data_IF_408508325759
#
_entry.id   IF_408508325759
#
_cell.length_a   1.000
_cell.length_b   1.000
_cell.length_c   1.000
_cell.angle_alpha   90.00
_cell.angle_beta   90.00
_cell.angle_gamma   90.00
#
_symmetry.space_group_name_H-M   'P 1'
#
loop_
_entity.id
_entity.type
_entity.pdbx_description
1 polymer ?
#
# COMPACT_ATOMS: atom_id res chain seq x y z
N UNK A 1 -37.14 -21.37 -10.58
CA UNK A 1 -36.06 -21.83 -10.35
C UNK A 1 -34.81 -21.28 -9.48
N UNK A 2 -34.72 -21.50 -8.07
CA UNK A 2 -33.36 -21.13 -7.48
C UNK A 2 -32.29 -21.84 -7.82
N UNK A 3 -31.46 -21.16 -9.12
CA UNK A 3 -30.38 -21.97 -8.75
C UNK A 3 -29.38 -20.48 -7.92
N UNK A 4 -29.15 -20.98 -6.72
CA UNK A 4 -27.93 -20.49 -6.28
C UNK A 4 -26.85 -20.61 -6.77
N UNK A 5 -26.64 -19.65 -7.25
CA UNK A 5 -25.35 -19.40 -8.13
C UNK A 5 -24.32 -19.21 -7.40
N UNK A 6 -23.46 -19.91 -7.19
CA UNK A 6 -22.41 -20.22 -6.45
C UNK A 6 -21.13 -18.89 -6.78
N UNK A 7 -22.08 -17.99 -6.07
CA UNK A 7 -21.11 -16.08 -5.81
C UNK A 7 -19.88 -16.26 -5.59
N UNK A 8 -19.03 -16.40 -5.93
CA UNK A 8 -17.48 -16.01 -5.83
C UNK A 8 -17.43 -14.91 -4.84
N UNK A 9 -16.20 -14.70 -3.95
CA UNK A 9 -15.76 -13.38 -2.72
C UNK A 9 -14.10 -12.94 -3.75
N UNK A 10 -14.18 -13.07 -4.75
CA UNK A 10 -13.17 -12.54 -5.21
C UNK A 10 -12.49 -11.07 -4.88
N UNK A 11 -13.64 -10.19 -4.65
CA UNK A 11 -13.61 -8.74 -4.35
C UNK A 11 -12.81 -8.86 -2.73
N UNK A 12 -13.19 -9.84 -1.93
CA UNK A 12 -12.96 -9.72 -0.73
C UNK A 12 -11.06 -10.31 -0.40
N UNK A 13 -11.27 -10.99 -1.27
CA UNK A 13 -9.51 -11.64 -1.18
C UNK A 13 -8.77 -9.92 -1.90
N UNK A 14 -8.99 -9.29 -2.92
CA UNK A 14 -8.63 -7.68 -3.42
C UNK A 14 -8.57 -7.67 -2.01
N UNK A 15 -9.85 -6.93 -1.69
CA UNK A 15 -9.25 -6.32 -0.01
C UNK A 15 -8.54 -6.76 0.57
N UNK A 16 -8.49 -8.19 1.11
CA UNK A 16 -7.52 -8.42 1.71
C UNK A 16 -5.96 -8.28 0.81
N UNK A 17 -5.73 -8.13 -0.24
CA UNK A 17 -4.41 -7.82 -0.66
C UNK A 17 -3.99 -6.34 -0.62
N UNK A 18 -5.12 -5.45 -0.62
CA UNK A 18 -4.90 -4.14 -0.57
C UNK A 18 -4.62 -3.72 1.16
N UNK A 19 -5.32 -4.43 1.63
CA UNK A 19 -4.89 -4.47 3.28
C UNK A 19 -3.55 -4.95 3.97
N UNK A 20 -3.02 -5.51 3.36
CA UNK A 20 -1.54 -6.51 3.24
C UNK A 20 -0.83 -5.23 3.14
N UNK A 21 -1.17 -4.52 2.11
CA UNK A 21 -0.35 -3.36 1.06
C UNK A 21 -0.35 -2.53 2.29
N UNK A 22 -1.27 -1.99 2.57
CA UNK A 22 -0.88 -0.98 3.93
C UNK A 22 -0.67 -1.23 5.17
N UNK A 23 -0.66 -2.25 5.44
CA UNK A 23 0.08 -2.96 6.57
C UNK A 23 1.36 -3.00 6.24
N UNK A 24 1.92 -3.58 5.19
CA UNK A 24 3.36 -3.27 4.77
C UNK A 24 4.08 -1.99 5.28
N UNK A 25 3.17 -0.78 4.51
CA UNK A 25 3.10 0.14 4.33
C UNK A 25 4.20 0.79 5.60
N UNK A 26 2.88 0.85 6.55
CA UNK A 26 3.10 1.26 7.77
C UNK A 26 4.23 0.46 8.69
N UNK A 27 4.56 -1.15 8.01
CA UNK A 27 5.58 -1.32 8.60
C UNK A 27 7.13 -0.90 8.29
N UNK A 28 7.09 -0.53 7.09
CA UNK A 28 8.23 -0.15 6.39
C UNK A 28 8.79 1.44 6.77
N UNK A 29 7.57 2.22 7.33
CA UNK A 29 7.08 3.07 7.86
C UNK A 29 8.02 3.70 9.32
N UNK A 30 7.83 2.25 9.65
CA UNK A 30 8.72 2.02 11.29
C UNK A 30 10.10 1.80 11.22
N UNK A 31 10.21 1.13 10.46
CA UNK A 31 11.66 0.62 10.51
C UNK A 31 12.41 1.17 10.63
N UNK A 32 12.73 2.88 10.13
CA UNK A 32 13.71 3.78 10.45
C UNK A 32 13.59 4.16 11.85
N UNK A 33 12.71 4.74 12.51
CA UNK A 33 12.36 4.27 13.62
C UNK A 33 12.94 4.51 14.47
N UNK A 34 12.75 2.71 14.39
CA UNK A 34 13.21 1.43 15.29
C UNK A 34 14.76 1.41 15.05
N UNK A 35 15.22 1.54 14.23
CA UNK A 35 16.43 1.47 14.15
C UNK A 35 17.36 2.54 14.10
N UNK A 36 16.84 3.74 14.67
CA UNK A 36 17.39 4.96 14.87
C UNK A 36 18.68 5.05 15.19
N UNK A 37 18.20 4.51 16.95
CA UNK A 37 19.80 4.16 17.54
C UNK A 37 20.90 3.44 16.88
N UNK A 38 21.28 2.63 16.20
CA UNK A 38 21.66 1.79 15.76
C UNK A 38 22.63 2.66 14.50
N UNK A 39 21.58 3.41 13.68
CA UNK A 39 21.78 4.08 12.61
C UNK A 39 22.56 5.81 13.09
N UNK A 40 22.30 5.96 13.86
CA UNK A 40 23.14 6.88 14.86
C UNK A 40 24.60 6.37 15.34
N UNK A 41 24.60 5.52 16.07
CA UNK A 41 25.74 4.66 16.30
C UNK A 41 26.93 5.05 15.10
N UNK A 42 26.07 3.88 14.53
CA UNK A 42 27.10 3.39 13.53
C UNK A 42 27.71 4.30 11.97
N UNK A 43 26.51 5.32 11.80
CA UNK A 43 27.15 5.94 10.37
C UNK A 43 27.36 7.14 11.15
N UNK A 44 27.71 7.65 12.15
CA UNK A 44 27.86 8.83 12.85
C UNK A 44 27.18 10.16 12.69
N UNK A 45 25.52 9.76 12.93
CA UNK A 45 24.92 10.85 12.40
C UNK A 45 24.75 11.42 13.77
N UNK A 46 24.22 12.71 13.75
CA UNK A 46 23.66 13.62 14.75
C UNK A 46 22.46 13.56 14.49
N UNK A 47 21.48 14.31 15.98
CA UNK A 47 20.05 13.86 15.92
C UNK A 47 19.67 15.25 14.90
N UNK A 48 20.27 15.96 14.89
CA UNK A 48 19.63 16.91 13.46
C UNK A 48 19.77 16.27 12.87
N UNK A 49 20.57 15.55 11.62
CA UNK A 49 20.57 14.98 10.79
C UNK A 49 19.47 13.55 10.84
N UNK A 50 19.05 12.71 11.41
CA UNK A 50 18.47 11.83 11.93
C UNK A 50 16.61 12.65 11.71
N UNK A 51 16.57 13.87 12.41
CA UNK A 51 15.27 14.55 12.12
C UNK A 51 15.01 14.93 10.97
N UNK A 52 15.95 15.41 9.84
CA UNK A 52 15.79 15.47 8.15
C UNK A 52 15.42 14.45 7.77
N UNK A 53 16.34 13.45 7.84
CA UNK A 53 16.22 11.87 6.92
C UNK A 53 14.51 11.70 7.40
N UNK A 54 13.91 11.36 8.54
CA UNK A 54 12.74 11.24 9.13
C UNK A 54 11.89 12.12 8.26
N UNK A 55 11.31 13.55 8.43
CA UNK A 55 11.47 14.29 7.59
C UNK A 55 11.33 14.65 5.85
N UNK A 56 11.93 13.88 5.71
CA UNK A 56 12.41 13.96 3.77
C UNK A 56 11.44 12.76 3.70
N UNK A 57 10.88 11.85 3.87
CA UNK A 57 9.87 10.95 3.94
C UNK A 57 8.72 11.76 3.48
N UNK A 58 8.14 12.70 4.30
CA UNK A 58 7.11 13.56 4.65
C UNK A 58 6.72 14.48 3.24
N UNK A 59 8.20 15.10 3.03
CA UNK A 59 7.90 16.31 1.30
C UNK A 59 7.61 15.81 0.45
N UNK A 60 8.68 14.36 0.25
CA UNK A 60 8.22 13.28 -1.18
C UNK A 60 7.01 13.27 -1.50
N UNK A 61 6.20 12.02 -0.10
CA UNK A 61 5.05 11.82 0.11
C UNK A 61 3.59 12.73 -0.33
N UNK A 62 3.93 13.97 0.38
CA UNK A 62 2.85 15.14 0.52
C UNK A 62 2.85 15.86 -0.82
N UNK A 63 4.14 15.94 -1.56
CA UNK A 63 4.20 16.94 -2.97
C UNK A 63 3.97 15.79 -3.59
N UNK A 64 3.69 14.90 -3.56
CA UNK A 64 3.36 13.62 -4.98
C UNK A 64 2.54 13.02 -5.00
N UNK A 65 1.53 12.72 -4.19
CA UNK A 65 0.03 12.48 -3.61
C UNK A 65 -0.14 12.33 -5.09
N UNK A 66 -0.64 14.05 -5.14
CA UNK A 66 -1.61 14.16 -6.62
C UNK A 66 -0.87 13.78 -7.93
N UNK A 67 0.26 13.85 -8.18
CA UNK A 67 1.06 12.97 -9.63
C UNK A 67 0.68 11.82 -9.00
N UNK A 68 0.70 11.13 -8.50
CA UNK A 68 0.63 9.68 -8.14
C UNK A 68 -0.67 9.20 -8.04
N UNK A 69 -1.61 10.07 -8.17
CA UNK A 69 -2.91 9.52 -7.83
C UNK A 69 -3.70 9.63 -9.37
N UNK A 70 -2.66 10.64 -10.20
CA UNK A 70 -3.32 10.96 -12.04
C UNK A 70 -2.19 10.08 -12.20
N UNK A 71 -1.37 9.36 -11.79
CA UNK A 71 -1.03 8.42 -12.64
C UNK A 71 -1.39 7.06 -12.49
N UNK A 72 -2.26 6.68 -11.36
CA UNK A 72 -2.40 5.58 -11.21
C UNK A 72 -3.63 5.59 -12.17
N UNK A 73 -4.72 6.39 -12.29
CA UNK A 73 -5.91 7.03 -13.37
C UNK A 73 -5.65 6.76 -14.67
N UNK A 74 -4.25 7.26 -15.41
CA UNK A 74 -4.05 7.08 -16.46
C UNK A 74 -3.63 6.19 -16.82
N UNK A 75 -2.99 5.22 -15.68
CA UNK A 75 -2.35 4.08 -16.39
C UNK A 75 -2.49 2.50 -16.09
N UNK A 76 -3.82 2.70 -15.22
CA UNK A 76 -4.43 1.43 -14.24
C UNK A 76 -3.93 1.67 -12.99
N UNK A 77 -4.97 1.19 -11.77
CA UNK A 77 -5.07 0.57 -10.94
C UNK A 77 -3.33 -0.03 -10.58
N UNK A 78 -3.62 -1.21 -11.25
CA UNK A 78 -3.16 -2.18 -11.29
C UNK A 78 -1.64 -2.50 -11.40
N UNK A 79 -1.02 -1.13 -12.70
CA UNK A 79 0.06 -0.93 -12.65
C UNK A 79 0.69 0.16 -11.82
N UNK A 80 -0.18 1.18 -11.38
CA UNK A 80 -0.25 2.25 -10.05
C UNK A 80 0.56 1.74 -9.00
N UNK A 81 -0.64 0.75 -8.23
CA UNK A 81 0.08 0.30 -7.16
C UNK A 81 1.29 -0.68 -7.11
N UNK A 82 1.03 -1.63 -7.97
CA UNK A 82 2.25 -2.30 -8.26
C UNK A 82 3.29 -1.83 -8.47
N UNK A 83 3.34 -0.73 -9.39
CA UNK A 83 4.88 -0.19 -9.39
C UNK A 83 5.59 0.40 -8.53
N UNK A 84 4.24 1.43 -7.36
CA UNK A 84 4.31 1.95 -6.14
C UNK A 84 5.07 0.99 -5.17
N UNK A 85 4.83 -0.06 -4.76
CA UNK A 85 4.78 -1.29 -4.01
C UNK A 85 6.34 -1.51 -4.22
N UNK A 86 6.75 -2.03 -5.57
CA UNK A 86 7.94 -2.27 -5.97
C UNK A 86 8.80 -1.22 -5.86
N UNK A 87 8.80 0.21 -6.17
CA UNK A 87 9.89 1.23 -6.39
C UNK A 87 9.95 0.99 -4.69
N UNK A 88 9.08 1.20 -3.46
CA UNK A 88 9.44 1.42 -2.67
C UNK A 88 9.78 0.16 -1.59
N UNK A 89 9.72 -0.93 -1.93
CA UNK A 89 10.36 -2.16 -1.14
C UNK A 89 11.66 -2.23 -1.57
N UNK A 90 11.93 -1.70 -2.89
CA UNK A 90 13.60 -1.46 -3.16
C UNK A 90 14.57 -0.45 -2.19
N UNK A 91 13.65 0.62 -2.14
CA UNK A 91 13.99 1.82 -1.87
C UNK A 91 13.87 1.37 0.06
N UNK A 92 13.55 0.19 0.61
CA UNK A 92 13.55 0.31 2.08
C UNK A 92 14.28 -0.94 1.93
N UNK A 93 14.71 -2.25 1.37
CA UNK A 93 15.53 -2.73 1.11
C UNK A 93 17.38 -2.52 0.58
N UNK A 94 17.11 -0.86 0.08
CA UNK A 94 18.19 -0.10 -0.26
C UNK A 94 18.89 0.56 1.20
N UNK A 95 17.89 0.94 1.76
CA UNK A 95 18.27 1.40 3.35
C UNK A 95 19.29 0.56 4.12
N UNK A 96 19.08 -0.80 3.95
CA UNK A 96 19.97 -2.45 4.87
C UNK A 96 21.73 -1.56 4.06
N UNK A 97 22.06 -1.22 3.24
CA UNK A 97 23.11 -1.15 2.37
C UNK A 97 23.49 0.47 2.45
N UNK A 98 23.11 1.39 2.99
CA UNK A 98 22.81 2.83 2.91
C UNK A 98 24.30 2.98 4.20
N UNK A 99 25.27 4.22 3.55
CA UNK A 99 26.51 4.37 4.44
C UNK A 99 26.87 5.70 5.01
N UNK A 100 25.61 6.58 5.05
CA UNK A 100 25.80 7.72 5.78
C UNK A 100 24.21 8.42 5.69
N UNK A 101 24.35 9.74 5.90
CA UNK A 101 23.13 10.90 6.14
C UNK A 101 22.81 10.68 4.67
N UNK A 102 23.88 11.42 3.34
CA UNK A 102 23.32 11.38 2.08
C UNK A 102 22.76 10.15 1.81
N UNK A 103 23.00 9.19 1.70
CA UNK A 103 22.59 8.06 0.84
C UNK A 103 21.01 7.18 1.66
N UNK A 104 20.97 7.24 3.29
CA UNK A 104 19.58 7.86 3.59
C UNK A 104 18.53 8.87 3.56
N UNK A 105 18.84 10.06 3.46
CA UNK A 105 18.18 11.15 3.07
C UNK A 105 17.68 11.31 1.68
N UNK A 106 18.45 10.50 0.67
CA UNK A 106 17.96 10.43 -0.56
C UNK A 106 17.01 9.14 -0.88
N UNK A 107 16.96 7.90 -0.09
CA UNK A 107 16.57 6.81 0.28
C UNK A 107 15.28 7.00 0.78
N UNK A 108 15.17 7.74 1.96
CA UNK A 108 13.77 8.68 2.23
C UNK A 108 12.92 9.34 1.08
N UNK A 109 13.75 9.92 0.96
CA UNK A 109 13.20 11.22 -0.75
C UNK A 109 12.06 9.81 -1.66
N UNK A 110 13.00 8.96 -1.79
CA UNK A 110 12.91 8.11 -2.93
C UNK A 110 11.38 6.82 -2.52
N UNK A 111 11.46 6.73 -0.81
CA UNK A 111 10.86 5.82 -0.21
C UNK A 111 9.32 6.53 -0.40
N UNK A 112 9.05 7.94 0.13
CA UNK A 112 7.97 8.99 -0.16
C UNK A 112 7.09 9.50 -1.20
N UNK A 113 7.98 8.84 -2.41
CA UNK A 113 7.40 9.23 -4.07
C UNK A 113 6.90 7.65 -4.12
N UNK A 114 7.27 6.58 -3.66
CA UNK A 114 6.64 5.11 -3.86
C UNK A 114 5.25 5.02 -3.17
N UNK A 115 5.26 5.62 -1.56
CA UNK A 115 4.22 5.30 -1.06
C UNK A 115 3.61 6.63 -1.56
N UNK A 116 3.55 7.46 -2.36
CA UNK A 116 2.67 8.35 -2.17
C UNK A 116 1.06 8.08 -3.17
N UNK A 117 1.48 6.68 -4.08
CA UNK A 117 0.37 6.20 -4.78
C UNK A 117 -0.73 5.45 -4.13
N UNK A 118 -0.30 5.00 -2.86
CA UNK A 118 -1.48 4.13 -2.55
C UNK A 118 -2.35 3.98 -1.44
N UNK A 119 -2.53 5.40 -1.09
CA UNK A 119 -4.27 6.12 -0.78
C UNK A 119 -4.84 5.63 -2.23
N UNK A 120 -4.68 6.60 -3.07
CA UNK A 120 -5.11 6.86 -4.41
C UNK A 120 -5.94 5.99 -4.63
N UNK A 121 -4.40 4.81 -5.20
CA UNK A 121 -4.89 3.92 -5.69
C UNK A 121 -6.09 2.92 -5.22
N UNK A 122 -6.02 2.52 -3.89
CA UNK A 122 -6.89 1.75 -2.84
C UNK A 122 -7.92 2.23 -3.20
N UNK A 123 -8.12 3.78 -3.51
CA UNK A 123 -9.68 4.47 -3.93
C UNK A 123 -10.03 4.09 -5.01
N UNK A 124 -9.67 4.20 -5.96
CA UNK A 124 -9.92 4.00 -7.46
C UNK A 124 -9.73 2.50 -7.41
N UNK A 125 -8.91 1.33 -6.72
CA UNK A 125 -9.89 0.05 -6.55
C UNK A 125 -11.05 -0.57 -6.48
N UNK A 126 -11.41 0.35 -4.54
CA UNK A 126 -12.49 0.28 -3.99
C UNK A 126 -13.39 0.97 -5.13
N UNK A 127 -13.21 1.79 -6.03
CA UNK A 127 -14.31 2.12 -6.73
C UNK A 127 -15.15 1.34 -7.63
N UNK A 128 -13.75 0.66 -8.38
CA UNK A 128 -14.03 -0.63 -9.48
C UNK A 128 -14.79 -2.08 -9.21
N UNK A 129 -13.95 -2.13 -7.52
CA UNK A 129 -14.26 -4.01 -7.36
C UNK A 129 -15.22 -3.93 -6.35
N UNK A 130 -15.60 -2.77 -5.93
CA UNK A 130 -17.14 -2.62 -4.72
C UNK A 130 -18.19 -2.05 -5.24
N UNK A 131 -20.12 -2.24 -4.99
CA UNK A 131 -20.45 -1.86 -4.84
C UNK A 131 -20.72 -0.60 -3.83
N UNK A 132 -21.37 0.82 -4.41
CA UNK A 132 -21.25 1.96 -3.34
C UNK A 132 -21.10 1.19 -2.03
N UNK A 133 -22.28 0.31 -1.95
CA UNK A 133 -22.42 0.51 -0.76
C UNK A 133 -21.62 -0.27 0.38
N UNK A 134 -20.75 -0.94 -0.14
CA UNK A 134 -19.53 -1.54 0.12
C UNK A 134 -18.20 -0.76 0.52
N UNK A 135 -18.26 0.18 -0.14
CA UNK A 135 -16.82 1.18 -0.53
C UNK A 135 -16.81 1.50 1.13
N UNK A 136 -17.36 2.00 2.08
CA UNK A 136 -17.17 2.88 3.20
C UNK A 136 -16.63 1.99 3.94
N UNK A 137 -17.13 0.35 4.11
CA UNK A 137 -16.70 -0.64 5.09
C UNK A 137 -15.21 -1.16 4.32
N UNK A 138 -15.25 -1.10 3.39
CA UNK A 138 -13.38 -1.17 2.47
C UNK A 138 -12.67 -0.62 2.92
N UNK A 139 -12.92 0.94 3.14
CA UNK A 139 -12.21 1.90 3.36
C UNK A 139 -11.81 2.25 4.66
N UNK A 140 -12.91 1.51 6.10
CA UNK A 140 -12.59 1.50 7.22
C UNK A 140 -11.79 0.03 7.38
N UNK A 141 -11.78 -0.39 6.64
CA UNK A 141 -11.04 -2.25 6.51
C UNK A 141 -9.58 -1.31 6.26
N UNK A 142 -9.38 -0.64 5.09
CA UNK A 142 -7.57 -0.21 4.33
C UNK A 142 -7.31 0.82 6.05
N UNK A 143 -8.13 1.40 6.66
CA UNK A 143 -7.78 2.23 7.92
C UNK A 143 -7.43 1.07 9.51
N UNK A 144 -7.93 0.25 9.13
CA UNK A 144 -7.60 -1.04 9.83
C UNK A 144 -6.38 -1.78 10.22
N UNK A 145 -5.93 -1.26 8.69
CA UNK A 145 -4.64 -2.13 8.42
C UNK A 145 -3.47 -1.42 8.31
N UNK A 146 -3.52 0.19 8.61
CA UNK A 146 -2.60 0.99 9.62
C UNK A 146 -2.59 0.82 10.65
N UNK A 147 -3.54 1.09 11.50
CA UNK A 147 -3.33 1.02 12.77
C UNK A 147 -2.76 -0.61 13.40
N UNK A 148 -2.82 -1.65 12.72
CA UNK A 148 -2.76 -2.99 13.12
C UNK A 148 -1.12 -2.77 12.61
N UNK A 149 -0.37 -2.43 10.94
CA UNK A 149 0.06 -2.60 10.96
C UNK A 149 1.56 -1.34 11.51
N UNK A 150 0.96 -0.92 12.42
CA UNK A 150 1.67 0.15 13.29
C UNK A 150 1.73 -0.15 14.68
N UNK A 151 0.65 -1.11 15.45
CA UNK A 151 0.71 -1.88 16.34
C UNK A 151 1.58 -2.86 16.56
N UNK A 152 1.38 -3.55 15.21
CA UNK A 152 2.75 -4.73 14.91
C UNK A 152 3.98 -4.43 14.83
N UNK A 153 4.36 -3.29 14.61
CA UNK A 153 5.41 -2.68 13.58
C UNK A 153 6.86 -2.68 14.82
N UNK A 154 6.61 -2.02 15.88
CA UNK A 154 7.42 -1.88 16.48
C UNK A 154 7.98 -3.33 17.15
N UNK A 155 7.07 -3.89 18.13
CA UNK A 155 7.62 -5.27 18.52
C UNK A 155 8.09 -5.59 17.61
N UNK A 156 7.60 -6.17 16.35
CA UNK A 156 8.33 -7.01 15.11
C UNK A 156 9.79 -6.96 15.06
N UNK A 157 10.00 -5.52 14.68
CA UNK A 157 11.08 -4.73 14.10
C UNK A 157 12.37 -4.79 15.30
N UNK A 158 12.08 -4.42 16.07
CA UNK A 158 13.20 -4.39 17.46
C UNK A 158 13.44 -5.82 17.53
N UNK A 159 12.84 -6.74 17.54
CA UNK A 159 13.02 -8.39 17.79
C UNK A 159 13.83 -8.69 16.39
N UNK A 160 13.60 -8.60 15.15
CA UNK A 160 14.12 -9.01 14.20
C UNK A 160 15.61 -8.06 14.33
N UNK A 161 15.76 -6.44 14.50
CA UNK A 161 16.94 -5.94 14.60
C UNK A 161 17.97 -6.71 15.76
N UNK A 162 17.45 -7.40 16.95
CA UNK A 162 17.78 -7.78 17.79
C UNK A 162 18.67 -9.55 17.57
N UNK A 163 17.93 -9.89 16.33
CA UNK A 163 18.27 -11.48 16.32
C UNK A 163 19.02 -11.35 14.76
N UNK A 164 18.87 -10.05 13.65
CA UNK A 164 19.04 -10.08 12.46
C UNK A 164 20.55 -8.78 12.08
N UNK A 165 20.58 -7.77 12.58
CA UNK A 165 21.67 -7.07 12.97
C UNK A 165 20.04 -5.75 12.23
N UNK A 166 19.81 -4.33 11.94
CA UNK A 166 19.28 -3.49 11.33
C UNK A 166 19.46 -3.68 10.00
N UNK A 167 20.96 -3.77 9.29
CA UNK A 167 20.66 -4.16 7.96
C UNK A 167 20.14 -5.02 7.38
N UNK A 168 19.91 -6.06 7.85
CA UNK A 168 19.27 -7.19 7.26
C UNK A 168 17.91 -7.38 7.68
N UNK A 169 17.32 -6.14 8.58
CA UNK A 169 16.00 -5.92 8.90
C UNK A 169 15.30 -5.10 7.45
N UNK A 170 16.07 -4.46 7.34
CA UNK A 170 15.79 -3.59 6.21
C UNK A 170 15.47 -4.13 4.85
N UNK A 171 16.35 -5.13 4.56
CA UNK A 171 16.37 -6.07 3.63
C UNK A 171 14.69 -7.18 3.81
N UNK A 172 15.16 -7.53 4.45
CA UNK A 172 14.16 -8.73 4.58
C UNK A 172 12.56 -7.66 4.83
N UNK A 173 12.33 -6.59 5.08
CA UNK A 173 10.98 -5.91 4.79
C UNK A 173 11.16 -5.26 3.76
N UNK A 174 11.70 -5.01 2.97
CA UNK A 174 11.69 -4.55 1.45
C UNK A 174 11.01 -6.01 0.76
N UNK A 175 11.90 -6.72 0.67
CA UNK A 175 11.83 -8.06 0.42
C UNK A 175 10.44 -8.58 0.04
N UNK A 176 10.11 -8.82 1.60
CA UNK A 176 8.11 -9.06 1.48
C UNK A 176 7.28 -8.56 1.20
N UNK A 177 8.08 -6.71 0.67
CA UNK A 177 7.06 -6.12 -0.47
C UNK A 177 7.10 -6.30 -1.85
N UNK A 178 8.25 -6.91 -2.36
CA UNK A 178 8.50 -7.83 -3.57
C UNK A 178 7.63 -8.97 -3.89
N UNK A 179 7.40 -9.45 -2.77
CA UNK A 179 6.78 -10.95 -2.62
C UNK A 179 5.39 -10.56 -2.76
N UNK A 180 4.95 -9.24 -2.34
CA UNK A 180 3.60 -9.04 -2.63
C UNK A 180 3.54 -8.79 -3.64
N UNK A 181 4.26 -7.78 -4.11
CA UNK A 181 4.12 -7.49 -6.09
C UNK A 181 4.12 -8.67 -7.23
N UNK A 182 4.64 -9.38 -6.77
CA UNK A 182 4.41 -10.95 -6.90
C UNK A 182 3.10 -11.87 -7.01
N UNK A 183 2.81 -11.34 -5.95
CA UNK A 183 1.12 -11.97 -5.62
C UNK A 183 0.10 -11.15 -6.02
N UNK A 184 0.40 -9.69 -6.15
CA UNK A 184 -0.61 -8.80 -6.80
C UNK A 184 -0.90 -8.89 -8.34
N UNK A 185 0.70 -9.59 -8.89
CA UNK A 185 0.17 -8.83 -10.34
C UNK A 185 -0.34 -10.65 -10.86
N UNK A 186 -0.63 -11.11 -9.92
CA UNK A 186 -1.06 -12.62 -10.28
C UNK A 186 -2.64 -13.21 -10.63
N UNK A 187 -2.82 -12.07 -9.25
CA UNK A 187 -4.01 -12.31 -8.48
C UNK A 187 -5.33 -11.39 -9.12
N UNK A 188 -4.46 -9.81 -9.22
CA UNK A 188 -5.33 -8.74 -9.44
C UNK A 188 -5.52 -8.20 -10.84
N UNK A 189 -6.58 -8.05 -11.00
CA UNK A 189 -7.32 -7.53 -12.78
C UNK A 189 -7.76 -6.65 -12.45
N UNK A 190 -7.28 -5.77 -13.66
CA UNK A 190 -8.00 -4.01 -13.72
C UNK A 190 -9.50 -3.89 -13.89
N UNK A 191 -10.01 -4.77 -14.42
CA UNK A 191 -11.56 -4.73 -13.75
C UNK A 191 -12.30 -6.54 -13.09
N UNK A 192 -13.57 -6.39 -12.94
CA UNK A 192 -14.11 -7.68 -12.18
C UNK A 192 -14.08 -8.35 -13.38
N UNK A 193 -14.56 -7.88 -15.06
CA UNK A 193 -14.78 -9.09 -16.17
C UNK A 193 -13.93 -9.62 -16.10
N UNK A 194 -12.59 -8.66 -16.45
CA UNK A 194 -11.49 -9.50 -17.30
C UNK A 194 -10.69 -10.95 -15.70
N UNK A 195 -11.21 -10.41 -14.77
CA UNK A 195 -10.69 -11.91 -13.83
C UNK A 195 -11.36 -13.17 -13.76
N UNK A 196 -10.21 -14.16 -14.34
CA UNK A 196 -10.49 -15.40 -14.96
C UNK A 196 -11.33 -16.39 -13.25
N UNK A 197 -11.30 -16.27 -12.76
CA UNK A 197 -12.22 -16.87 -11.53
C UNK A 197 -13.42 -16.05 -10.86
N UNK A 198 -13.87 -15.11 -11.27
CA UNK A 198 -15.30 -14.14 -11.04
C UNK A 198 -16.10 -15.36 -11.39
N UNK A 199 -16.97 -14.82 -10.32
CA UNK A 199 -18.75 -15.82 -11.19
C UNK A 199 -19.12 -13.95 -11.82
N UNK A 200 -20.27 -14.67 -12.02
CA UNK A 200 -21.06 -13.63 -13.62
C UNK A 200 -21.67 -13.16 -12.52
N UNK A 201 -22.53 -13.73 -11.42
CA UNK A 201 -23.46 -13.31 -9.93
C UNK A 201 -22.42 -12.05 -9.27
N UNK A 202 -20.96 -12.55 -9.16
CA UNK A 202 -20.67 -11.02 -8.41
C UNK A 202 -20.22 -9.87 -9.43
N UNK A 203 -20.20 -10.18 -10.40
CA UNK A 203 -19.54 -9.02 -10.99
C UNK A 203 -20.63 -8.15 -11.48
N UNK A 204 -22.16 -8.99 -11.47
CA UNK A 204 -23.68 -8.18 -11.39
C UNK A 204 -23.88 -7.75 -9.88
N UNK A 205 -23.68 -8.06 -9.00
CA UNK A 205 -23.53 -7.40 -7.64
C UNK A 205 -22.68 -6.00 -7.74
N UNK A 206 -21.26 -6.24 -7.92
CA UNK A 206 -20.81 -4.61 -8.23
C UNK A 206 -21.26 -4.00 -9.14
N UNK A 207 -21.83 -4.48 -10.27
CA UNK A 207 -22.02 -3.31 -11.43
C UNK A 207 -23.46 -2.47 -10.85
N UNK A 208 -24.34 -3.70 -10.55
CA UNK A 208 -25.92 -2.89 -10.42
C UNK A 208 -25.80 -2.23 -8.83
N UNK A 209 -24.86 -2.27 -8.26
CA UNK A 209 -24.54 -1.70 -6.81
C UNK A 209 -24.17 -0.56 -7.41
N UNK A 210 -23.13 -0.30 -8.46
CA UNK A 210 -22.49 1.25 -8.70
C UNK A 210 -23.11 2.01 -9.31
N UNK A 211 -24.80 1.63 -10.50
CA UNK A 211 -25.58 1.67 -11.32
C UNK A 211 -26.92 2.82 -10.28
N UNK A 212 -26.97 2.16 -9.60
CA UNK A 212 -28.01 2.97 -8.24
C UNK A 212 -27.64 4.34 -7.46
N UNK A 213 -26.31 4.51 -7.18
CA UNK A 213 -26.06 5.69 -6.88
C UNK A 213 -26.20 7.19 -8.19
N UNK A 214 -25.73 6.57 -9.71
CA UNK A 214 -25.56 7.64 -10.54
C UNK A 214 -27.56 7.90 -10.62
N UNK A 215 -28.20 6.84 -10.81
CA UNK A 215 -29.57 7.13 -10.96
C UNK A 215 -30.14 8.05 -9.94
N UNK A 216 -29.27 7.77 -8.05
CA UNK A 216 -30.17 8.62 -7.44
C UNK A 216 -29.99 10.32 -7.00
N UNK A 217 -28.54 10.21 -8.17
CA UNK A 217 -28.13 12.00 -8.05
C UNK A 217 -29.14 12.50 -9.29
N UNK A 218 -29.24 12.09 -10.98
CA UNK A 218 -30.47 12.29 -11.18
C UNK A 218 -31.50 12.42 -10.98
N UNK A 219 -31.80 12.32 -9.98
CA UNK A 219 -33.03 12.50 -9.52
C UNK A 219 -33.81 13.13 -8.58
N UNK A 220 -32.42 14.32 -7.96
CA UNK A 220 -32.36 15.54 -7.48
C UNK A 220 -32.59 16.78 -7.81
N UNK A 221 -31.47 16.50 -8.95
CA UNK A 221 -31.69 17.76 -9.94
C UNK A 221 -32.88 17.92 -10.77
N UNK A 222 -34.21 17.32 -10.46
CA UNK A 222 -35.25 17.52 -11.53
C UNK A 222 -36.51 17.71 -10.70
#
# INVERSE_FOLDING_TARGET
>A
MNTTANTTRIRWWIAGLMWLAIAINYIDRTVLSAAAPHLIDELKLDPEMMGFIMAAFFWSYSLLQIPAGWFADRFGQKKGLGLAVAWWSIATSMMGVATGFKSLLALRLALGVGEAAVYPSNAGIAARWFPDKERATVSGLFDSASKFGGAIAMPLIVWMIYTFDWRLTFLIIGSVGILWVIAWYFIYAENPEEHKRISPSEVRIIRDGQKQHHSAYCNIET
#
